data_IF_689071278903
#
_entry.id   IF_689071278903
#
_cell.length_a   1.000
_cell.length_b   1.000
_cell.length_c   1.000
_cell.angle_alpha   90.00
_cell.angle_beta   90.00
_cell.angle_gamma   90.00
#
_symmetry.space_group_name_H-M   'P 1'
#
loop_
_entity.id
_entity.type
_entity.pdbx_description
1 polymer ?
#
# COMPACT_ATOMS: atom_id res chain seq x y z
N UNK A 1 8.17 -5.21 -1.99
CA UNK A 1 8.31 -3.91 -3.27
C UNK A 1 8.55 -4.44 -5.28
N UNK A 2 7.13 -4.76 -5.42
CA UNK A 2 6.27 -5.10 -6.10
C UNK A 2 5.91 -3.98 -7.25
N UNK A 3 5.11 -3.97 -7.91
CA UNK A 3 4.72 -3.08 -9.38
C UNK A 3 4.15 -1.84 -8.97
N UNK A 4 3.54 -1.95 -6.93
CA UNK A 4 3.26 -0.74 -6.65
C UNK A 4 4.45 0.01 -5.38
N UNK A 5 4.59 -1.09 -4.76
CA UNK A 5 5.84 -0.47 -3.76
C UNK A 5 7.13 -0.37 -4.38
N UNK A 6 7.12 -0.59 -5.16
CA UNK A 6 8.48 0.06 -5.89
C UNK A 6 8.52 1.19 -5.96
N UNK A 7 7.76 1.74 -7.05
CA UNK A 7 7.29 3.22 -7.59
C UNK A 7 7.06 4.25 -6.45
N UNK A 8 6.27 3.83 -5.59
CA UNK A 8 5.87 4.30 -4.14
C UNK A 8 7.30 4.57 -3.23
N UNK A 9 8.68 3.70 -3.18
CA UNK A 9 9.51 3.67 -2.75
C UNK A 9 10.46 4.55 -3.31
N UNK A 10 10.46 5.05 -4.54
CA UNK A 10 11.21 5.90 -5.39
C UNK A 10 10.61 7.29 -5.42
N UNK A 11 9.33 7.48 -5.07
CA UNK A 11 8.68 8.72 -4.94
C UNK A 11 8.90 9.30 -3.76
N UNK A 12 8.93 8.27 -2.75
CA UNK A 12 9.01 8.36 -1.17
C UNK A 12 10.82 9.05 -0.98
N UNK A 13 11.46 8.56 -1.41
CA UNK A 13 12.73 8.74 -1.80
C UNK A 13 13.09 9.97 -2.18
N UNK A 14 12.36 10.67 -2.84
CA UNK A 14 13.39 11.96 -3.31
C UNK A 14 12.95 12.96 -1.74
N UNK A 15 11.90 12.39 -0.84
CA UNK A 15 12.03 13.40 0.31
C UNK A 15 12.44 12.65 1.84
N UNK A 16 12.61 11.75 1.63
CA UNK A 16 12.99 10.79 3.03
C UNK A 16 13.65 9.51 2.53
N UNK A 17 14.84 9.12 3.49
CA UNK A 17 15.75 8.34 3.55
C UNK A 17 15.40 6.99 3.55
N UNK A 18 14.77 6.11 2.48
CA UNK A 18 14.22 5.17 2.31
C UNK A 18 14.94 3.43 1.86
N UNK A 19 14.71 3.07 2.58
CA UNK A 19 15.18 1.29 2.65
C UNK A 19 13.81 0.53 1.71
N UNK A 20 14.32 -0.42 1.18
CA UNK A 20 12.89 -1.67 0.73
C UNK A 20 13.26 -2.86 1.27
N UNK A 21 12.38 -3.79 1.39
CA UNK A 21 12.58 -5.23 1.27
C UNK A 21 11.99 -5.72 0.42
N UNK A 22 12.18 -7.08 0.00
CA UNK A 22 11.33 -7.61 -1.05
C UNK A 22 12.06 -8.95 -0.67
N UNK A 23 10.93 -10.25 -0.87
CA UNK A 23 11.50 -11.59 -0.68
C UNK A 23 12.11 -11.82 -1.97
N UNK A 24 11.65 -11.44 -3.11
CA UNK A 24 11.96 -11.43 -4.18
C UNK A 24 13.35 -10.67 -4.41
N UNK A 25 14.64 -11.48 -5.41
CA UNK A 25 15.74 -10.87 -5.53
C UNK A 25 15.19 -9.82 -6.44
N UNK A 26 14.28 -9.74 -7.51
CA UNK A 26 14.01 -8.62 -8.51
C UNK A 26 14.12 -7.37 -7.82
N UNK A 27 13.38 -7.06 -6.95
CA UNK A 27 13.73 -5.21 -6.43
C UNK A 27 15.31 -5.08 -6.44
N UNK A 28 16.35 -5.61 -5.80
CA UNK A 28 17.86 -5.83 -6.14
C UNK A 28 18.60 -5.48 -7.37
N UNK A 29 17.85 -6.44 -7.95
CA UNK A 29 18.24 -5.97 -9.42
C UNK A 29 17.78 -5.07 -10.39
N UNK A 30 16.62 -4.58 -9.82
CA UNK A 30 16.58 -3.03 -10.54
C UNK A 30 17.11 -2.32 -10.20
N UNK A 31 17.82 -2.36 -9.14
CA UNK A 31 18.99 -1.37 -8.18
C UNK A 31 20.08 -1.42 -9.12
N UNK A 32 20.58 -2.91 -9.01
CA UNK A 32 21.87 -3.49 -9.65
C UNK A 32 22.22 -3.04 -11.18
N UNK A 33 20.52 -3.26 -12.02
CA UNK A 33 20.85 -2.98 -13.38
C UNK A 33 20.79 -0.98 -13.55
N UNK A 34 20.10 -0.73 -13.00
CA UNK A 34 20.02 0.67 -12.65
C UNK A 34 18.47 0.43 -14.01
N UNK A 35 17.88 -0.58 -14.05
CA UNK A 35 16.60 -0.32 -15.40
C UNK A 35 15.12 -0.77 -14.95
N UNK A 36 14.66 -0.26 -14.61
CA UNK A 36 12.86 -0.57 -14.37
C UNK A 36 12.05 -1.01 -15.31
N UNK A 37 12.18 -2.46 -14.92
CA UNK A 37 11.54 -3.27 -15.87
C UNK A 37 10.09 -2.96 -16.65
N UNK A 38 9.49 -2.21 -16.11
CA UNK A 38 7.87 -2.20 -15.98
C UNK A 38 7.15 -0.36 -16.55
N UNK A 39 6.44 -0.14 -17.57
CA UNK A 39 6.29 1.18 -18.27
C UNK A 39 5.17 1.61 -16.83
N UNK A 40 6.41 2.55 -15.99
CA UNK A 40 5.54 3.39 -14.92
C UNK A 40 6.45 4.91 -15.09
N UNK A 41 5.45 5.61 -15.19
CA UNK A 41 5.98 7.08 -15.49
C UNK A 41 7.12 7.40 -14.65
N UNK A 42 8.02 8.56 -14.87
CA UNK A 42 8.72 8.45 -13.88
C UNK A 42 9.68 7.62 -13.30
N UNK A 43 9.43 6.88 -13.25
CA UNK A 43 10.50 5.48 -12.33
C UNK A 43 11.77 5.85 -12.34
N UNK A 44 11.62 5.54 -13.94
CA UNK A 44 13.25 5.05 -14.43
C UNK A 44 14.40 6.26 -14.01
N UNK A 45 14.22 7.82 -14.11
CA UNK A 45 14.31 9.11 -13.84
C UNK A 45 15.01 8.90 -12.65
N UNK A 46 13.75 8.51 -11.68
CA UNK A 46 13.70 8.58 -10.36
C UNK A 46 14.67 7.36 -9.47
N UNK A 47 14.75 6.33 -10.18
CA UNK A 47 15.47 5.29 -9.83
C UNK A 47 17.37 5.88 -9.64
N UNK A 48 17.08 6.80 -11.29
CA UNK A 48 19.04 7.64 -11.33
C UNK A 48 19.00 8.82 -9.93
N UNK A 49 18.04 9.24 -10.00
CA UNK A 49 18.06 10.74 -9.03
C UNK A 49 18.19 10.28 -7.75
N UNK A 50 17.59 8.91 -7.04
CA UNK A 50 17.13 8.73 -6.17
C UNK A 50 18.00 7.86 -5.08
N UNK A 51 18.37 7.70 -4.03
CA UNK A 51 19.49 7.74 -2.90
C UNK A 51 18.98 6.15 -2.23
N UNK A 52 17.43 5.42 -3.02
CA UNK A 52 16.77 4.65 -2.47
C UNK A 52 17.56 2.90 -2.43
N UNK A 53 17.51 2.28 -1.35
CA UNK A 53 18.02 1.09 -0.98
C UNK A 53 17.74 -0.10 -0.65
N UNK A 54 18.15 -1.18 -1.18
CA UNK A 54 17.04 -2.60 -1.00
C UNK A 54 17.67 -3.35 0.10
N UNK A 55 17.08 -3.87 1.10
CA UNK A 55 18.02 -4.18 2.07
C UNK A 55 17.75 -6.35 1.73
N UNK A 56 18.93 -6.62 2.65
CA UNK A 56 18.58 -8.08 2.91
C UNK A 56 17.38 -8.97 3.60
N UNK A 57 17.29 -7.87 4.29
CA UNK A 57 16.01 -8.94 6.14
C UNK A 57 15.34 -7.79 6.37
N UNK A 58 14.43 -8.62 7.22
CA UNK A 58 13.05 -6.97 7.46
C UNK A 58 14.03 -6.71 8.53
N UNK A 59 14.74 -7.15 9.21
CA UNK A 59 15.32 -6.62 10.60
C UNK A 59 16.06 -5.26 10.43
N UNK A 60 16.83 -5.42 8.92
CA UNK A 60 17.54 -4.56 8.27
C UNK A 60 17.25 -3.32 8.15
N UNK A 61 15.53 -3.66 7.16
CA UNK A 61 14.35 -2.73 7.45
C UNK A 61 13.84 -1.78 8.48
N UNK A 62 13.55 -2.81 9.48
CA UNK A 62 12.83 -2.01 10.87
C UNK A 62 14.04 -1.69 11.68
N UNK A 63 15.26 -1.76 11.43
CA UNK A 63 16.04 -1.23 12.28
C UNK A 63 16.29 0.42 11.46
N UNK A 64 16.39 0.33 10.57
CA UNK A 64 16.19 1.46 9.86
C UNK A 64 14.79 2.73 10.23
N UNK A 65 14.20 2.09 9.98
CA UNK A 65 12.47 2.43 10.17
C UNK A 65 11.78 2.57 11.16
N UNK A 66 11.27 4.06 10.88
CA UNK A 66 10.36 4.67 11.66
C UNK A 66 9.05 4.10 11.35
N UNK A 67 9.15 4.18 10.53
CA UNK A 67 7.44 3.60 9.47
C UNK A 67 8.13 2.76 8.53
N UNK A 68 7.15 1.67 8.62
CA UNK A 68 7.08 0.13 7.34
C UNK A 68 5.57 0.54 6.39
N UNK A 69 5.77 0.80 5.57
CA UNK A 69 4.55 1.24 4.17
C UNK A 69 4.69 -0.81 3.90
N UNK A 70 3.66 -1.19 4.19
CA UNK A 70 3.13 -2.41 3.74
C UNK A 70 2.29 -2.62 2.22
N UNK A 71 3.19 -3.10 1.26
CA UNK A 71 2.29 -2.96 -0.24
C UNK A 71 2.51 -4.58 -0.87
N UNK A 72 1.98 -5.44 0.43
CA UNK A 72 2.01 -6.52 -0.86
C UNK A 72 0.21 -6.94 -1.67
N UNK A 73 0.46 -8.09 -2.36
CA UNK A 73 -0.30 -8.61 -2.60
C UNK A 73 -2.26 -8.90 -2.10
N UNK A 74 -2.96 -8.94 -2.34
CA UNK A 74 -3.96 -9.75 -1.73
C UNK A 74 -4.92 -10.27 -2.89
N UNK A 75 -4.59 -11.50 -3.62
CA UNK A 75 -5.73 -11.63 -4.56
C UNK A 75 -6.56 -11.89 -4.00
N UNK A 76 -7.65 -12.15 -5.26
CA UNK A 76 -8.99 -13.08 -5.40
C UNK A 76 -8.71 -14.35 -6.16
N UNK A 77 -9.55 -14.90 -5.64
CA UNK A 77 -9.50 -16.51 -6.28
C UNK A 77 -10.12 -16.04 -8.01
N UNK A 78 -9.33 -16.36 -9.28
CA UNK A 78 -9.13 -16.59 -10.54
C UNK A 78 -10.90 -16.53 -10.91
N UNK A 79 -11.91 -17.30 -10.62
CA UNK A 79 -13.03 -17.65 -11.01
C UNK A 79 -14.16 -16.22 -10.55
N UNK A 80 -13.41 -15.12 -9.81
CA UNK A 80 -14.10 -14.16 -10.02
C UNK A 80 -13.63 -12.69 -10.25
N UNK A 81 -12.47 -13.03 -11.24
CA UNK A 81 -12.51 -12.24 -11.93
C UNK A 81 -13.63 -11.34 -13.00
N UNK A 82 -14.37 -12.17 -13.52
CA UNK A 82 -15.83 -11.48 -14.05
C UNK A 82 -15.33 -11.58 -15.46
N UNK A 83 -14.64 -12.49 -16.43
CA UNK A 83 -14.42 -12.86 -17.61
C UNK A 83 -15.64 -13.83 -17.83
N UNK A 84 -16.00 -14.26 -16.73
CA UNK A 84 -16.88 -15.34 -17.14
C UNK A 84 -18.66 -15.36 -16.43
N UNK A 85 -19.41 -15.91 -15.92
CA UNK A 85 -20.54 -15.34 -15.16
C UNK A 85 -20.21 -16.09 -13.98
N UNK A 86 -20.21 -14.52 -12.96
CA UNK A 86 -20.15 -14.92 -11.71
C UNK A 86 -20.70 -16.14 -11.04
N UNK A 87 -19.72 -16.90 -10.34
CA UNK A 87 -20.14 -18.26 -9.08
C UNK A 87 -21.67 -17.10 -8.51
N UNK A 88 -22.52 -17.91 -7.74
CA UNK A 88 -23.45 -17.66 -7.07
C UNK A 88 -22.40 -17.82 -5.63
N UNK A 89 -21.60 -18.69 -5.13
CA UNK A 89 -20.64 -18.01 -4.14
C UNK A 89 -19.94 -16.92 -3.49
N UNK A 90 -19.89 -16.69 -2.55
CA UNK A 90 -18.25 -15.39 -2.59
C UNK A 90 -17.32 -16.27 -1.94
N UNK A 91 -16.34 -15.58 -1.93
CA UNK A 91 -14.82 -15.52 -1.46
C UNK A 91 -14.46 -14.91 -1.26
N UNK A 92 -13.56 -14.60 0.07
CA UNK A 92 -12.89 -13.34 0.58
C UNK A 92 -11.24 -13.42 -0.43
N UNK A 93 -10.32 -12.36 -0.14
CA UNK A 93 -9.33 -12.40 -0.95
C UNK A 93 -8.60 -12.69 0.43
N UNK A 94 -7.31 -13.11 -0.84
CA UNK A 94 -6.23 -14.12 0.25
C UNK A 94 -5.37 -13.19 0.72
N UNK A 95 -5.31 -13.21 2.15
CA UNK A 95 -4.09 -12.37 2.80
C UNK A 95 -3.03 -12.78 3.38
N UNK A 96 -2.71 -14.20 3.35
CA UNK A 96 -1.84 -14.54 3.68
C UNK A 96 -0.61 -14.01 3.51
N UNK A 97 -0.04 -13.05 2.17
CA UNK A 97 1.00 -12.43 2.29
C UNK A 97 0.87 -11.25 3.04
N UNK A 98 -0.06 -10.31 3.16
CA UNK A 98 -0.23 -9.36 4.15
C UNK A 98 -0.23 -9.91 5.35
N UNK A 99 -0.40 -11.11 5.79
CA UNK A 99 -0.15 -11.46 7.64
C UNK A 99 1.20 -11.48 7.56
N UNK A 100 1.92 -12.66 6.76
CA UNK A 100 3.44 -12.87 7.07
C UNK A 100 4.08 -11.49 6.65
N UNK A 101 3.47 -11.05 5.84
CA UNK A 101 4.58 -9.10 5.82
C UNK A 101 4.58 -8.61 7.44
N UNK A 102 3.20 -8.23 7.58
CA UNK A 102 2.80 -7.72 9.28
C UNK A 102 3.52 -8.37 9.63
N UNK A 103 3.68 -9.90 10.10
CA UNK A 103 4.37 -10.17 10.99
C UNK A 103 5.54 -10.51 11.31
N UNK A 104 5.96 -10.53 10.36
CA UNK A 104 7.56 -10.59 10.19
C UNK A 104 8.22 -9.08 10.68
N UNK A 105 7.11 -8.03 10.14
CA UNK A 105 7.97 -6.63 10.70
C UNK A 105 7.32 -6.75 12.24
N UNK A 106 6.48 -7.47 12.88
CA UNK A 106 6.23 -7.16 14.10
C UNK A 106 7.14 -8.03 14.88
N UNK A 107 7.78 -9.33 14.12
CA UNK A 107 8.27 -10.08 14.85
C UNK A 107 10.01 -9.68 15.19
N UNK A 108 10.02 -8.79 14.03
CA UNK A 108 11.26 -7.39 13.90
C UNK A 108 11.40 -6.71 14.99
N UNK A 109 10.27 -6.12 15.15
CA UNK A 109 10.05 -4.95 16.04
C UNK A 109 10.44 -5.55 17.27
N UNK A 110 10.43 -6.57 17.55
CA UNK A 110 9.77 -7.31 19.14
C UNK A 110 11.63 -7.81 19.58
N UNK A 111 11.82 -8.21 18.14
CA UNK A 111 13.51 -8.61 18.49
C UNK A 111 14.20 -7.41 18.60
N UNK A 112 14.59 -6.32 17.95
CA UNK A 112 14.96 -5.36 18.12
C UNK A 112 14.40 -4.42 19.42
N UNK A 113 13.44 -4.49 19.94
CA UNK A 113 12.95 -3.58 21.12
C UNK A 113 12.47 -2.60 20.52
N UNK A 114 12.27 -2.40 19.20
CA UNK A 114 11.98 -1.20 18.50
C UNK A 114 10.61 -0.86 18.30
N UNK A 115 10.45 0.04 18.71
CA UNK A 115 8.72 0.72 18.48
C UNK A 115 8.81 1.11 16.93
N UNK A 116 7.72 1.12 16.15
CA UNK A 116 7.79 1.12 14.47
C UNK A 116 6.09 1.27 13.99
N UNK A 117 5.92 2.39 13.48
CA UNK A 117 4.69 2.22 12.83
C UNK A 117 4.52 1.38 11.35
N UNK A 118 3.38 0.71 11.78
CA UNK A 118 2.81 -0.21 10.65
C UNK A 118 1.83 0.34 9.50
N UNK A 119 2.19 0.66 8.52
CA UNK A 119 1.07 1.50 7.59
C UNK A 119 0.80 0.42 6.53
N UNK A 120 -0.40 -0.54 6.52
CA UNK A 120 -1.10 -0.96 5.27
C UNK A 120 -1.14 -0.41 4.40
N UNK A 121 -0.95 -0.13 3.20
CA UNK A 121 -1.95 0.18 1.72
C UNK A 121 -2.36 -0.77 0.93
N UNK A 122 -2.19 -1.95 1.19
CA UNK A 122 -3.11 -3.31 0.39
C UNK A 122 -4.45 -2.76 0.52
N UNK A 123 -5.11 -3.05 -0.45
CA UNK A 123 -6.82 -2.93 -0.39
C UNK A 123 -6.83 -4.26 -0.16
N UNK A 124 -8.13 -4.47 1.13
CA UNK A 124 -8.95 -5.62 1.46
C UNK A 124 -10.07 -4.71 1.91
N UNK A 125 -10.97 -6.31 1.64
CA UNK A 125 -12.49 -5.85 2.46
C UNK A 125 -12.98 -5.77 3.70
N UNK A 126 -14.13 -4.66 4.20
CA UNK A 126 -14.34 -4.19 5.31
C UNK A 126 -13.89 -5.20 6.17
N UNK A 127 -13.75 -4.95 7.54
CA UNK A 127 -13.00 -5.30 8.90
C UNK A 127 -11.75 -6.46 8.57
N UNK A 128 -11.36 -6.49 7.92
CA UNK A 128 -9.99 -7.27 7.43
C UNK A 128 -8.67 -7.02 8.59
N UNK A 129 -8.95 -5.57 8.72
CA UNK A 129 -7.18 -4.86 9.73
C UNK A 129 -7.50 -5.74 11.01
N UNK A 130 -8.92 -5.74 11.30
CA UNK A 130 -9.48 -5.63 12.89
C UNK A 130 -9.15 -7.92 13.17
N UNK A 131 -9.43 -8.58 12.04
CA UNK A 131 -9.64 -10.07 11.93
C UNK A 131 -8.61 -10.28 11.70
N UNK A 132 -7.66 -10.01 10.64
CA UNK A 132 -6.54 -10.52 10.63
C UNK A 132 -5.13 -10.23 10.74
N UNK A 133 -5.63 -8.66 11.22
CA UNK A 133 -3.54 -7.82 11.41
C UNK A 133 -3.95 -7.22 12.47
N UNK A 134 -4.63 -7.05 13.22
CA UNK A 134 -4.77 -6.58 14.90
C UNK A 134 -4.21 -8.00 15.55
N UNK A 135 -4.75 -8.87 15.39
CA UNK A 135 -4.31 -10.22 16.36
C UNK A 135 -2.46 -10.64 16.41
N UNK A 136 -1.84 -10.13 15.38
CA UNK A 136 -0.51 -10.12 14.84
C UNK A 136 0.42 -9.22 14.97
N UNK A 137 -0.13 -7.99 15.15
CA UNK A 137 0.83 -6.53 15.86
C UNK A 137 0.76 -7.12 18.05
N UNK A 138 1.86 -6.41 17.99
CA UNK A 138 2.86 -6.50 19.57
C UNK A 138 2.62 -5.43 20.02
N UNK A 139 3.54 -5.68 21.11
CA UNK A 139 3.23 -4.03 21.61
C UNK A 139 4.83 -2.60 21.23
N UNK A 140 5.57 -3.67 20.19
CA UNK A 140 6.20 -3.04 19.45
C UNK A 140 5.79 -2.16 18.34
N UNK A 141 4.53 -2.60 17.48
CA UNK A 141 3.88 -1.86 16.22
C UNK A 141 2.92 -0.89 17.00
N UNK A 142 2.89 -0.32 16.26
CA UNK A 142 1.84 0.92 15.91
C UNK A 142 1.00 0.66 14.52
N UNK A 143 -0.23 0.77 14.47
CA UNK A 143 -0.62 0.85 13.47
C UNK A 143 -1.72 1.49 12.73
N UNK A 144 -1.62 1.98 11.47
CA UNK A 144 -2.41 2.98 10.69
C UNK A 144 -2.65 2.08 9.33
N UNK A 145 -3.85 2.64 8.48
CA UNK A 145 -4.48 1.62 7.34
C UNK A 145 -4.22 3.18 6.84
N UNK A 146 -3.64 3.50 5.14
CA UNK A 146 -3.54 4.22 4.33
C UNK A 146 -3.11 3.64 3.01
N UNK A 147 -4.68 3.26 2.16
CA UNK A 147 -4.85 2.88 0.99
C UNK A 147 -4.30 3.90 0.02
N UNK A 148 -3.65 3.87 -1.21
CA UNK A 148 -3.43 4.33 -2.10
C UNK A 148 -5.04 4.25 -3.37
N UNK A 149 -4.95 5.17 -3.49
CA UNK A 149 -5.74 5.52 -4.88
C UNK A 149 -4.96 5.59 -6.18
N UNK A 150 -4.07 4.93 -6.58
CA UNK A 150 -3.50 4.72 -7.74
C UNK A 150 -3.50 3.91 -9.17
N UNK A 151 -3.55 4.47 -9.98
CA UNK A 151 -4.01 4.16 -11.54
C UNK A 151 -2.36 3.39 -11.71
N UNK A 152 -2.44 1.92 -12.42
CA UNK A 152 -1.29 1.73 -12.40
C UNK A 152 -0.69 1.68 -13.93
N UNK A 153 1.01 2.18 -13.96
CA UNK A 153 1.54 2.91 -15.08
C UNK A 153 1.56 4.64 -14.74
N UNK A 154 1.29 5.00 -13.62
CA UNK A 154 0.90 5.91 -13.28
C UNK A 154 1.17 6.39 -11.74
N UNK A 155 1.81 5.52 -11.21
CA UNK A 155 1.54 5.52 -9.63
C UNK A 155 2.27 6.76 -9.25
N UNK A 156 3.76 6.78 -9.73
CA UNK A 156 4.81 8.16 -9.14
C UNK A 156 3.75 9.35 -9.69
N UNK A 157 2.80 9.46 -10.17
CA UNK A 157 2.49 10.83 -10.74
C UNK A 157 1.16 10.62 -9.26
N UNK A 158 0.54 9.70 -9.36
CA UNK A 158 -0.80 9.87 -8.76
C UNK A 158 -0.44 9.92 -7.18
N UNK A 159 0.82 9.44 -6.53
CA UNK A 159 1.25 8.60 -5.64
C UNK A 159 1.78 10.69 -4.87
N UNK A 160 2.49 11.33 -5.77
CA UNK A 160 2.87 12.67 -5.47
C UNK A 160 1.88 13.59 -5.48
N UNK A 161 0.90 14.07 -6.40
CA UNK A 161 -0.22 14.39 -6.37
C UNK A 161 -1.54 13.73 -6.11
N UNK A 162 -2.34 13.25 -5.22
CA UNK A 162 -2.78 12.67 -4.86
C UNK A 162 -4.35 13.39 -4.65
N UNK A 163 -5.69 12.99 -5.25
CA UNK A 163 -6.66 14.33 -5.21
C UNK A 163 -7.13 14.23 -3.22
N UNK A 164 -6.77 12.96 -2.64
CA UNK A 164 -6.46 13.05 -1.27
C UNK A 164 -5.98 11.90 -0.63
N UNK A 165 -5.04 11.56 0.67
CA UNK A 165 -4.97 10.81 1.41
C UNK A 165 -5.86 9.98 2.39
N UNK A 166 -6.25 8.92 1.73
CA UNK A 166 -6.89 8.25 2.95
C UNK A 166 -6.04 7.51 3.92
N UNK A 167 -6.68 8.10 5.11
CA UNK A 167 -6.33 7.48 6.61
C UNK A 167 -7.29 7.18 7.49
N UNK A 168 -6.80 5.85 8.04
CA UNK A 168 -7.87 4.85 8.90
C UNK A 168 -6.78 4.59 9.84
N UNK A 169 -7.61 4.95 11.18
CA UNK A 169 -7.57 5.21 12.58
C UNK A 169 -8.25 4.78 13.25
N UNK A 170 -7.41 3.55 14.45
CA UNK A 170 -7.84 3.31 15.18
C UNK A 170 -7.55 3.97 16.54
N UNK A 171 -8.13 5.15 16.94
CA UNK A 171 -8.41 5.74 17.88
C UNK A 171 -8.39 5.00 19.20
N UNK A 172 -9.19 3.65 19.84
CA UNK A 172 -8.93 3.06 20.55
C UNK A 172 -8.30 2.23 20.76
N UNK A 173 -7.05 2.02 20.05
CA UNK A 173 -6.43 1.03 20.00
C UNK A 173 -4.56 2.00 20.61
N UNK A 174 -3.95 1.06 21.24
CA UNK A 174 -2.51 2.11 22.02
C UNK A 174 -1.75 2.32 20.76
N UNK A 175 -1.38 3.78 21.01
CA UNK A 175 -0.49 3.90 19.55
C UNK A 175 -1.16 4.58 18.66
N UNK A 176 -2.98 4.62 18.44
CA UNK A 176 -3.38 4.13 17.15
C UNK A 176 -3.33 5.78 16.66
N UNK A 177 -3.67 6.99 17.94
CA UNK A 177 -3.07 8.72 17.09
C UNK A 177 -1.28 8.64 16.49
N UNK A 178 -0.98 8.11 17.51
CA UNK A 178 0.68 8.10 17.30
C UNK A 178 1.05 7.73 15.82
N UNK A 179 0.68 6.18 15.55
CA UNK A 179 0.53 6.13 14.07
C UNK A 179 -0.05 6.95 12.87
N UNK A 180 -1.24 7.45 13.47
CA UNK A 180 -1.64 8.05 12.26
C UNK A 180 -1.20 9.53 12.04
N UNK A 181 -0.32 10.15 12.96
CA UNK A 181 0.49 11.30 13.24
C UNK A 181 1.88 11.09 12.29
N UNK A 182 2.92 10.16 12.55
CA UNK A 182 3.51 9.49 11.72
C UNK A 182 3.51 9.20 10.16
N UNK A 183 2.45 8.70 9.71
CA UNK A 183 2.11 8.77 8.53
C UNK A 183 1.60 10.42 7.97
N UNK A 184 0.89 11.22 8.70
CA UNK A 184 0.91 12.65 8.27
C UNK A 184 2.18 13.41 7.82
N UNK A 185 3.34 13.10 8.81
CA UNK A 185 4.33 13.69 8.65
C UNK A 185 4.99 13.28 7.39
N UNK A 186 4.53 12.54 7.14
CA UNK A 186 5.82 11.58 5.37
C UNK A 186 4.73 11.92 4.79
N UNK A 187 3.06 12.16 4.52
CA UNK A 187 3.10 12.59 3.37
C UNK A 187 2.87 14.35 3.39
N UNK A 188 3.13 14.76 4.72
CA UNK A 188 2.98 16.64 4.67
C UNK A 188 4.61 16.80 4.33
N UNK A 189 5.73 16.14 4.47
CA UNK A 189 6.54 16.33 4.01
C UNK A 189 6.90 15.85 2.52
N UNK A 190 6.55 14.55 2.18
CA UNK A 190 6.28 14.68 0.45
C UNK A 190 5.63 15.41 -0.05
N UNK A 191 4.28 15.68 0.26
CA UNK A 191 3.25 16.11 -0.16
C UNK A 191 3.04 17.92 0.43
N UNK A 192 3.52 18.91 -0.26
CA UNK A 192 3.11 20.07 0.71
C UNK A 192 1.45 20.63 0.68
N UNK A 193 0.60 20.72 1.67
CA UNK A 193 -0.64 20.97 1.50
C UNK A 193 -1.35 19.71 0.55
N UNK A 194 -1.36 18.29 1.08
CA UNK A 194 -1.71 17.17 0.91
C UNK A 194 -3.00 17.28 1.78
N UNK A 195 -4.51 17.02 0.97
CA UNK A 195 -5.72 16.82 2.06
C UNK A 195 -5.68 15.32 2.74
N UNK A 196 -5.74 15.40 3.68
CA UNK A 196 -5.62 13.99 4.76
C UNK A 196 -7.41 13.75 5.07
N UNK A 197 -7.58 12.81 4.49
CA UNK A 197 -9.15 12.34 4.98
C UNK A 197 -9.02 11.22 6.15
N UNK A 198 -9.05 11.60 7.08
CA UNK A 198 -9.16 10.62 8.92
C UNK A 198 -10.37 10.24 8.81
N UNK A 199 -10.60 8.85 8.74
CA UNK A 199 -11.98 7.98 9.33
C UNK A 199 -11.34 6.88 10.59
N UNK A 200 -12.13 6.05 10.41
CA UNK A 200 -11.95 4.69 11.49
C UNK A 200 -11.51 3.78 10.38
N UNK A 201 -10.85 2.59 10.70
CA UNK A 201 -10.15 1.97 10.11
C UNK A 201 -11.44 1.18 9.20
N UNK A 202 -11.94 0.79 9.30
CA UNK A 202 -13.01 -0.14 8.61
C UNK A 202 -14.30 0.87 7.63
N UNK A 203 -14.49 2.44 8.32
CA UNK A 203 -14.32 3.12 7.03
C UNK A 203 -13.72 3.80 6.05
N UNK A 204 -12.41 3.19 6.64
CA UNK A 204 -11.18 3.49 5.25
C UNK A 204 -11.15 2.28 4.55
N UNK A 205 -11.34 0.67 4.99
CA UNK A 205 -11.41 -0.06 4.38
C UNK A 205 -13.05 -0.33 3.29
N UNK A 206 -13.78 0.70 3.75
CA UNK A 206 -15.04 0.28 3.10
C UNK A 206 -15.26 1.79 1.75
N UNK A 207 -14.38 2.77 1.95
CA UNK A 207 -14.04 3.77 1.26
C UNK A 207 -13.61 3.20 -0.29
N UNK A 208 -11.86 2.43 0.46
CA UNK A 208 -11.33 2.29 -0.59
C UNK A 208 -12.47 1.47 -1.58
N UNK A 209 -12.71 0.28 -1.15
CA UNK A 209 -13.58 -0.64 -1.95
C UNK A 209 -14.77 -0.51 -2.79
N UNK A 210 -15.42 0.87 -2.18
CA UNK A 210 -16.62 1.26 -3.10
C UNK A 210 -15.66 2.37 -3.97
N UNK A 211 -14.87 3.09 -3.60
CA UNK A 211 -14.36 3.93 -4.81
C UNK A 211 -13.88 2.98 -5.71
N UNK A 212 -13.33 1.62 -6.06
CA UNK A 212 -12.80 0.96 -6.56
C UNK A 212 -14.29 0.43 -7.91
N UNK A 213 -14.97 0.18 -6.44
CA UNK A 213 -16.39 -0.75 -7.39
C UNK A 213 -17.31 0.49 -8.32
N UNK A 214 -16.78 1.45 -8.24
CA UNK A 214 -17.43 3.39 -8.48
C UNK A 214 -16.91 3.39 -10.08
N UNK A 215 -15.46 2.88 -9.57
CA UNK A 215 -14.91 3.37 -11.22
C UNK A 215 -14.72 2.46 -12.24
N UNK A 216 -15.38 0.97 -11.54
CA UNK A 216 -15.64 -0.06 -12.40
C UNK A 216 -16.71 0.20 -12.85
N UNK A 217 -17.98 0.63 -12.21
CA UNK A 217 -19.29 0.65 -12.68
C UNK A 217 -19.28 1.89 -13.78
N UNK A 218 -18.91 3.02 -13.55
CA UNK A 218 -18.59 4.08 -14.85
C UNK A 218 -17.69 3.28 -15.83
N UNK A 219 -16.67 2.75 -15.96
CA UNK A 219 -16.24 2.07 -17.18
C UNK A 219 -17.13 0.88 -17.91
N UNK A 220 -18.08 0.61 -17.18
CA UNK A 220 -18.93 -0.71 -17.68
C UNK A 220 -19.94 0.54 -18.47
N UNK A 221 -20.60 1.15 -17.45
CA UNK A 221 -21.36 2.52 -18.16
C UNK A 221 -21.02 2.85 -19.88
N UNK A 222 -19.67 3.65 -19.58
CA UNK A 222 -19.00 4.22 -20.65
C UNK A 222 -18.77 2.81 -21.53
N UNK A 223 -18.42 1.81 -21.94
CA UNK A 223 -18.35 0.63 -22.87
C UNK A 223 -19.86 0.42 -23.34
N UNK A 224 -21.07 0.63 -22.26
CA UNK A 224 -22.29 0.40 -22.71
C UNK A 224 -22.79 1.91 -23.60
N UNK A 225 -22.56 3.12 -23.62
CA UNK A 225 -23.18 3.85 -24.34
C UNK A 225 -22.15 3.58 -25.37
N UNK A 226 -21.00 3.64 -25.44
CA UNK A 226 -19.90 3.53 -26.54
C UNK A 226 -20.28 2.11 -28.12
N UNK A 227 -20.65 1.08 -27.27
CA UNK A 227 -21.37 0.20 -28.00
C UNK A 227 -22.81 0.40 -28.92
N UNK A 228 -23.56 1.09 -28.04
CA UNK A 228 -24.91 1.58 -28.26
C UNK A 228 -24.55 3.00 -29.57
N UNK A 229 -23.69 3.71 -29.67
CA UNK A 229 -23.35 4.94 -30.43
C UNK A 229 -22.77 4.59 -31.86
N UNK A 230 -22.42 3.00 -31.55
CA UNK A 230 -21.23 2.59 -32.87
C UNK A 230 -22.52 1.58 -33.92
N UNK A 231 -24.06 1.67 -33.09
CA UNK A 231 -24.63 1.39 -34.21
C UNK A 231 -25.49 2.07 -34.97
#
# INVERSE_FOLDING_TARGET
>A
MGKLGYPCALAAATKHDVVGYDVSPHAKEILRTRRYPHRELRAQDLLEETALRVVDTVDEAVRHAEIVFVAVQTPHQPRFEGTERMPEDRADFDYGSLREAVGQVAEAAARLEKRVTVAVISTVLPGTMRREIYPILNEWTLFAYSPLFIAMGETIPNYLNPEFVLLGVDANRTGGREAADAVREVYGTLIPNVKIEEMSVASAELCKVFYNVFLGQKIVVANALMEIAHK
#
